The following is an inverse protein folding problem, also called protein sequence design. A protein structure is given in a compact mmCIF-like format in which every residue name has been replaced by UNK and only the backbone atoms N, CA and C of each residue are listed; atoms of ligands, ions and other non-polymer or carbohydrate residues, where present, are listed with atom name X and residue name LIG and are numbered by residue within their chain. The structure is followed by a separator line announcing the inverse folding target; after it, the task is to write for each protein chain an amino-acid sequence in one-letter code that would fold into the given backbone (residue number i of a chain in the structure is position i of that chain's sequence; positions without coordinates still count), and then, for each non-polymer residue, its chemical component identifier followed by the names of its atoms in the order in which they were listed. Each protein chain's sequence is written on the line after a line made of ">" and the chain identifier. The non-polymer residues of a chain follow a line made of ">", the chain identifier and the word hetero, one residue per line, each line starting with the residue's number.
data_IF_864066864955
#
_entry.id   IF_864066864955
#
_cell.length_a   1.000
_cell.length_b   1.000
_cell.length_c   1.000
_cell.angle_alpha   90.00
_cell.angle_beta   90.00
_cell.angle_gamma   90.00
#
_symmetry.space_group_name_H-M   'P 1'
#
loop_
_entity.id
_entity.type
_entity.pdbx_description
1 polymer ?
#
# COMPACT_ATOMS: atom_id res chain seq x y z
N UNK A 1 1.17 -47.04 -45.52
CA UNK A 1 2.16 -46.13 -45.89
C UNK A 1 0.89 -44.51 -45.52
N UNK A 2 1.23 -43.33 -44.62
CA UNK A 2 2.53 -43.72 -43.33
C UNK A 2 1.67 -42.42 -42.84
N UNK A 3 2.29 -42.35 -41.55
CA UNK A 3 1.37 -41.26 -40.35
C UNK A 3 1.50 -40.12 -40.57
N UNK A 4 1.55 -38.83 -40.16
CA UNK A 4 2.10 -37.85 -40.10
C UNK A 4 1.21 -37.01 -38.43
N UNK A 5 1.59 -37.95 -37.63
CA UNK A 5 1.78 -37.47 -36.07
C UNK A 5 2.86 -35.78 -35.87
N UNK A 6 2.13 -34.47 -36.11
CA UNK A 6 2.87 -33.52 -35.86
C UNK A 6 2.71 -33.10 -33.74
N UNK A 7 3.87 -33.76 -33.41
CA UNK A 7 4.40 -33.42 -32.25
C UNK A 7 4.47 -31.96 -32.32
N UNK A 8 3.44 -31.62 -31.56
CA UNK A 8 3.66 -29.79 -30.96
C UNK A 8 3.78 -29.59 -29.72
N UNK A 9 4.96 -30.34 -28.67
CA UNK A 9 5.46 -29.78 -27.76
C UNK A 9 4.99 -28.49 -27.59
N UNK A 10 3.75 -27.76 -26.97
CA UNK A 10 3.52 -26.30 -26.04
C UNK A 10 3.13 -26.85 -24.64
N UNK A 11 3.81 -26.72 -23.78
CA UNK A 11 3.55 -26.76 -22.83
C UNK A 11 2.17 -25.68 -22.57
N UNK A 12 1.15 -25.92 -21.99
CA UNK A 12 0.33 -24.65 -21.20
C UNK A 12 -0.71 -24.36 -22.16
N UNK A 13 -2.21 -24.71 -21.74
CA UNK A 13 -3.25 -24.12 -22.18
C UNK A 13 -4.54 -25.29 -22.80
N UNK A 14 -4.84 -25.77 -21.40
CA UNK A 14 -5.97 -26.70 -21.27
C UNK A 14 -6.98 -25.96 -19.54
N UNK A 15 -7.94 -24.90 -19.76
CA UNK A 15 -8.78 -25.07 -20.15
C UNK A 15 -9.93 -25.30 -19.07
N UNK A 16 -10.91 -24.65 -18.64
CA UNK A 16 -12.33 -24.63 -18.23
C UNK A 16 -12.82 -22.90 -18.30
N UNK A 17 -13.22 -23.16 -19.15
CA UNK A 17 -14.60 -22.45 -19.63
C UNK A 17 -15.86 -22.84 -18.48
N UNK A 18 -16.78 -22.59 -17.78
CA UNK A 18 -17.63 -23.32 -17.21
C UNK A 18 -18.19 -22.73 -15.93
N UNK A 19 -19.25 -22.01 -16.19
CA UNK A 19 -19.83 -21.40 -15.49
C UNK A 19 -19.91 -21.72 -13.72
N UNK A 20 -19.67 -20.56 -12.97
CA UNK A 20 -20.41 -20.33 -11.28
C UNK A 20 -18.96 -20.56 -10.32
N UNK A 21 -18.97 -19.45 -9.89
CA UNK A 21 -18.03 -18.86 -8.35
C UNK A 21 -16.35 -19.53 -8.72
N UNK A 22 -15.97 -17.95 -8.98
CA UNK A 22 -14.39 -17.72 -9.58
C UNK A 22 -13.80 -17.91 -7.79
N UNK A 23 -13.77 -18.85 -7.50
CA UNK A 23 -12.70 -19.38 -6.53
C UNK A 23 -11.22 -19.17 -7.45
N UNK A 24 -10.56 -18.24 -7.55
CA UNK A 24 -9.36 -18.07 -7.86
C UNK A 24 -8.43 -18.94 -7.44
N UNK A 25 -8.45 -20.07 -7.34
CA UNK A 25 -7.46 -20.65 -6.64
C UNK A 25 -6.04 -20.68 -7.48
N UNK A 26 -5.51 -19.68 -6.00
CA UNK A 26 -4.22 -19.38 -6.10
C UNK A 26 -3.30 -20.45 -6.36
N UNK A 27 -2.56 -20.59 -7.43
CA UNK A 27 -1.82 -21.88 -8.08
C UNK A 27 -0.22 -21.50 -6.85
N UNK A 28 -0.28 -21.65 -5.83
CA UNK A 28 0.88 -21.65 -5.49
C UNK A 28 2.09 -22.47 -6.31
N UNK A 29 2.66 -22.50 -7.07
CA UNK A 29 3.88 -22.67 -7.62
C UNK A 29 4.25 -22.60 -9.42
N UNK A 30 5.01 -21.49 -9.23
CA UNK A 30 5.97 -21.60 -10.65
C UNK A 30 7.00 -19.97 -10.87
N UNK A 31 6.55 -18.93 -9.55
CA UNK A 31 7.28 -17.40 -9.60
C UNK A 31 7.88 -17.94 -8.61
N UNK A 32 9.14 -17.66 -8.31
CA UNK A 32 9.82 -17.72 -7.65
C UNK A 32 9.74 -16.05 -6.71
N UNK A 33 9.43 -16.79 -5.27
CA UNK A 33 8.63 -16.06 -4.21
C UNK A 33 9.49 -14.94 -3.72
N UNK A 34 9.63 -13.40 -4.40
CA UNK A 34 10.42 -12.35 -3.89
C UNK A 34 10.45 -12.08 -2.25
N UNK A 35 11.73 -12.39 -1.94
CA UNK A 35 12.02 -12.25 -0.14
C UNK A 35 12.48 -10.76 -0.21
N UNK A 36 12.55 -10.49 0.98
CA UNK A 36 12.77 -9.36 1.34
C UNK A 36 13.55 -9.61 2.91
N UNK A 37 15.03 -8.94 2.80
CA UNK A 37 15.76 -8.75 3.88
C UNK A 37 14.99 -8.20 5.15
N UNK A 38 14.69 -7.38 4.83
CA UNK A 38 13.55 -6.54 5.33
C UNK A 38 12.83 -5.14 4.87
N UNK A 39 12.63 -3.99 5.53
CA UNK A 39 11.75 -3.16 5.12
C UNK A 39 12.27 -2.41 3.75
N UNK A 40 13.30 -2.20 4.09
CA UNK A 40 14.76 -1.19 3.32
C UNK A 40 15.10 -1.70 1.99
N UNK A 41 15.21 -3.34 2.48
CA UNK A 41 15.48 -4.02 1.23
C UNK A 41 13.97 -4.20 0.66
N UNK A 42 12.52 -4.15 0.82
CA UNK A 42 11.56 -3.99 0.02
C UNK A 42 11.39 -2.86 -0.62
N UNK A 43 11.73 -1.54 0.09
CA UNK A 43 11.24 -0.63 -0.71
C UNK A 43 12.39 -0.04 -1.73
N UNK A 44 13.82 -0.76 -1.44
CA UNK A 44 14.60 -0.51 -2.53
C UNK A 44 14.25 -1.19 -3.98
N UNK A 45 14.00 -2.39 -3.29
CA UNK A 45 13.62 -3.74 -4.84
C UNK A 45 12.59 -3.09 -5.52
N UNK A 46 11.62 -2.66 -4.86
CA UNK A 46 10.35 -2.05 -5.50
C UNK A 46 10.07 -0.42 -5.99
N UNK A 47 11.24 0.43 -5.90
CA UNK A 47 11.23 1.46 -6.41
C UNK A 47 10.65 2.25 -5.63
N UNK A 48 10.19 2.38 -4.10
CA UNK A 48 9.34 3.55 -3.95
C UNK A 48 10.08 3.91 -2.79
N UNK A 49 9.99 4.88 -2.35
CA UNK A 49 10.14 6.11 -0.91
C UNK A 49 9.24 6.05 0.11
N UNK A 50 9.97 5.60 0.98
CA UNK A 50 8.97 5.74 2.72
C UNK A 50 9.02 7.19 3.13
N UNK A 51 7.88 7.69 3.17
CA UNK A 51 7.11 9.10 3.05
C UNK A 51 7.29 9.86 4.27
N UNK A 52 7.15 9.14 5.55
CA UNK A 52 7.27 9.27 6.82
C UNK A 52 8.11 10.59 7.42
N UNK A 53 9.53 9.70 6.71
CA UNK A 53 10.70 10.13 7.24
C UNK A 53 10.60 11.98 6.30
N UNK A 54 10.24 11.86 5.73
CA UNK A 54 10.24 13.24 4.77
C UNK A 54 9.66 14.40 5.57
N UNK A 55 10.38 15.56 5.85
CA UNK A 55 10.03 17.14 6.09
C UNK A 55 8.93 17.54 5.23
N UNK A 56 7.77 17.93 5.98
CA UNK A 56 6.47 18.59 5.28
C UNK A 56 6.45 19.26 4.23
N UNK A 57 7.95 20.49 4.19
CA UNK A 57 8.33 21.16 3.37
C UNK A 57 8.66 20.72 1.98
N UNK A 58 9.21 19.32 2.06
CA UNK A 58 10.16 18.52 0.60
C UNK A 58 8.65 18.07 0.12
N UNK A 59 9.20 18.13 -1.11
CA UNK A 59 8.41 17.19 -2.15
C UNK A 59 8.47 15.41 -1.56
N UNK A 60 7.26 14.58 -1.67
CA UNK A 60 6.75 13.36 -1.51
C UNK A 60 6.53 13.33 0.16
N UNK A 61 6.52 14.54 0.79
CA UNK A 61 6.02 14.65 2.45
C UNK A 61 4.48 14.42 2.35
N UNK A 62 4.05 13.68 3.30
CA UNK A 62 2.07 13.63 3.90
C UNK A 62 1.66 14.38 3.60
N UNK A 63 2.65 15.59 4.58
CA UNK A 63 1.68 16.84 3.86
C UNK A 63 1.41 17.50 2.76
N UNK A 64 2.64 17.49 1.93
CA UNK A 64 3.15 18.01 0.64
C UNK A 64 2.18 17.43 -0.41
N UNK A 65 2.22 15.91 -0.33
CA UNK A 65 1.07 15.20 -1.06
C UNK A 65 -0.04 15.70 -0.92
N UNK A 66 -0.52 15.63 0.65
CA UNK A 66 -2.03 15.87 0.72
C UNK A 66 -2.65 17.51 0.29
N UNK A 67 -1.64 18.46 0.42
CA UNK A 67 -1.54 19.68 0.05
C UNK A 67 -1.59 20.11 -1.34
N UNK A 68 -0.92 19.52 -1.98
CA UNK A 68 -0.80 19.52 -3.86
C UNK A 68 -2.23 18.91 -4.26
N UNK A 69 -2.22 17.78 -3.79
CA UNK A 69 -3.62 16.81 -4.45
C UNK A 69 -4.58 17.53 -4.89
N UNK A 70 -5.07 19.43 -5.23
CA UNK A 70 -5.89 19.84 -5.75
C UNK A 70 -6.49 18.80 -7.18
N UNK A 71 -7.31 18.48 -7.41
CA UNK A 71 -8.01 17.66 -8.80
C UNK A 71 -7.41 16.32 -9.14
N UNK A 72 -6.88 15.59 -7.80
CA UNK A 72 -6.26 14.70 -8.16
C UNK A 72 -4.65 14.75 -8.89
N UNK A 73 -4.17 15.82 -8.16
CA UNK A 73 -3.26 15.74 -9.42
C UNK A 73 -1.73 14.73 -8.98
N UNK A 74 -1.88 14.05 -8.15
CA UNK A 74 -0.99 13.18 -7.69
C UNK A 74 -1.47 11.89 -7.00
N UNK A 75 -3.14 11.81 -6.20
CA UNK A 75 -3.65 10.92 -6.35
C UNK A 75 -4.09 10.17 -4.14
N UNK A 76 -2.79 10.87 -3.88
CA UNK A 76 -2.91 11.01 -2.23
C UNK A 76 -4.01 10.59 -1.61
N UNK A 77 -4.96 12.02 -1.61
CA UNK A 77 -6.11 12.47 -0.76
C UNK A 77 -6.87 11.34 -1.26
N UNK A 78 -6.71 10.61 -2.56
CA UNK A 78 -7.84 9.62 -2.89
C UNK A 78 -7.71 8.30 -2.29
N UNK A 79 -6.28 7.79 -1.99
CA UNK A 79 -5.44 6.58 -1.37
C UNK A 79 -5.66 6.43 -0.20
N UNK A 80 -5.40 8.07 0.67
CA UNK A 80 -5.81 8.03 2.47
C UNK A 80 -6.97 7.60 2.11
N UNK A 81 -8.03 8.67 1.29
CA UNK A 81 -9.71 8.32 1.69
C UNK A 81 -10.20 7.01 1.83
N UNK A 82 -9.62 6.17 0.87
CA UNK A 82 -9.92 4.67 0.49
C UNK A 82 -9.75 4.13 1.64
N UNK A 83 -8.57 4.34 2.47
CA UNK A 83 -8.00 3.42 3.57
C UNK A 83 -8.91 4.44 5.27
N UNK A 84 -8.57 5.34 5.00
CA UNK A 84 -8.78 6.62 5.86
C UNK A 84 -9.85 5.48 7.27
N UNK A 85 -10.60 4.70 6.89
CA UNK A 85 -11.39 4.28 8.11
C UNK A 85 -11.12 2.82 8.52
N UNK A 86 -10.18 2.09 7.30
CA UNK A 86 -9.23 1.17 8.38
C UNK A 86 -8.44 1.75 9.13
N UNK A 87 -7.77 2.54 9.06
CA UNK A 87 -6.79 2.95 10.07
C UNK A 87 -7.52 3.48 11.34
N UNK A 88 -6.50 2.93 12.61
CA UNK A 88 -7.01 2.74 13.86
C UNK A 88 -7.49 4.15 13.98
N UNK A 89 -8.56 4.21 15.12
CA UNK A 89 -9.59 5.19 15.49
C UNK A 89 -8.02 5.93 16.33
N UNK A 90 -7.60 5.02 17.41
CA UNK A 90 -6.86 5.81 17.87
C UNK A 90 -4.83 4.85 17.90
N UNK A 91 -4.24 5.04 18.47
CA UNK A 91 -3.01 4.28 18.52
C UNK A 91 -1.74 5.01 19.65
N UNK A 92 -0.83 4.13 20.31
CA UNK A 92 -0.20 4.47 20.90
C UNK A 92 1.32 4.30 20.11
N UNK A 93 2.17 5.54 20.30
CA UNK A 93 3.42 5.43 18.85
C UNK A 93 5.07 5.07 20.23
N UNK A 94 4.52 5.06 21.86
CA UNK A 94 5.56 4.35 22.44
C UNK A 94 5.27 5.93 23.27
N UNK A 95 5.24 7.36 23.34
CA UNK A 95 4.91 8.42 24.19
C UNK A 95 3.93 8.91 24.08
N UNK A 96 2.67 9.32 23.20
CA UNK A 96 1.58 9.63 23.46
C UNK A 96 0.37 8.49 22.70
N UNK A 97 -0.75 8.73 23.40
CA UNK A 97 -2.00 8.50 22.45
C UNK A 97 -2.10 9.60 20.85
N UNK A 98 -2.07 9.03 19.58
CA UNK A 98 -2.78 9.49 18.37
C UNK A 98 -3.72 9.43 18.69
N UNK A 99 -4.71 10.02 18.15
CA UNK A 99 -5.96 9.96 17.66
C UNK A 99 -6.33 10.70 16.57
N UNK A 100 -7.27 10.11 15.87
CA UNK A 100 -7.40 10.79 14.54
C UNK A 100 -8.56 11.76 14.58
N UNK A 101 -7.92 13.15 13.76
CA UNK A 101 -8.23 15.14 14.08
C UNK A 101 -10.15 14.18 13.89
N UNK A 102 -10.32 15.04 14.86
CA UNK A 102 -12.29 15.23 14.30
C UNK A 102 -12.72 16.00 13.31
N UNK A 103 -13.66 15.50 13.28
CA UNK A 103 -14.30 16.09 11.82
C UNK A 103 -13.93 15.84 10.26
N UNK A 104 -13.01 14.88 10.22
CA UNK A 104 -12.00 13.97 8.92
C UNK A 104 -12.86 12.19 8.98
N UNK A 105 -14.36 12.56 9.33
CA UNK A 105 -15.02 11.09 9.41
C UNK A 105 -15.50 11.12 7.54
N UNK A 106 -15.35 11.66 6.86
CA UNK A 106 -16.60 11.66 5.75
C UNK A 106 -15.05 11.66 4.42
N UNK A 107 -15.92 11.00 3.57
CA UNK A 107 -15.46 10.89 1.79
C UNK A 107 -15.13 12.67 1.67
N UNK A 108 -15.51 13.57 2.22
CA UNK A 108 -15.66 14.98 1.32
C UNK A 108 -14.32 15.96 2.22
N UNK A 109 -14.03 15.09 3.24
CA UNK A 109 -12.66 15.47 4.50
C UNK A 109 -11.60 15.17 3.36
N UNK A 110 -11.71 14.77 2.25
CA UNK A 110 -10.47 14.06 1.44
C UNK A 110 -10.78 14.71 0.04
N UNK A 111 -11.98 15.65 0.02
CA UNK A 111 -12.46 16.28 -1.50
C UNK A 111 -11.03 17.12 -2.04
N UNK A 112 -11.04 16.05 -3.11
CA UNK A 112 -9.90 16.51 -4.34
C UNK A 112 -10.22 18.01 -4.71
N UNK A 113 -11.53 18.30 -5.24
CA UNK A 113 -12.03 19.68 -5.38
C UNK A 113 -11.72 20.43 -4.37
N UNK A 114 -11.39 20.83 -3.68
CA UNK A 114 -10.97 21.95 -2.88
C UNK A 114 -9.43 22.35 -2.73
N UNK A 115 -8.90 23.49 -3.33
CA UNK A 115 -8.03 24.10 -3.33
C UNK A 115 -6.78 23.57 -2.29
N UNK A 116 -7.45 23.70 -0.89
CA UNK A 116 -6.69 23.85 0.33
C UNK A 116 -7.65 22.44 0.87
N UNK A 117 -6.72 21.65 1.59
CA UNK A 117 -7.27 20.23 2.45
C UNK A 117 -7.35 20.93 4.03
N UNK A 118 -8.69 21.38 4.22
CA UNK A 118 -8.99 21.41 5.69
C UNK A 118 -8.25 20.52 6.82
N UNK A 119 -7.62 20.81 7.42
CA UNK A 119 -6.74 19.76 9.14
C UNK A 119 -5.41 18.95 8.36
N UNK A 120 -4.97 19.57 6.52
CA UNK A 120 -3.97 18.62 6.41
C UNK A 120 -2.79 18.20 7.33
N UNK A 121 -2.60 19.47 8.08
CA UNK A 121 -1.08 19.25 9.26
C UNK A 121 -1.94 18.26 10.15
N UNK A 122 -3.03 18.36 10.64
CA UNK A 122 -3.68 17.23 11.85
C UNK A 122 -3.59 16.20 11.29
N UNK A 123 -4.15 15.82 9.73
CA UNK A 123 -4.77 14.33 9.23
C UNK A 123 -2.92 13.56 8.70
N UNK A 124 -1.87 15.08 8.46
CA UNK A 124 -0.62 14.92 8.01
C UNK A 124 0.33 13.87 9.41
N UNK A 125 -0.06 15.04 10.28
CA UNK A 125 0.91 14.51 11.67
C UNK A 125 0.17 13.22 12.43
N UNK A 126 -1.02 12.54 11.81
CA UNK A 126 -1.81 11.59 12.97
C UNK A 126 -1.09 10.42 11.73
N UNK A 127 -1.14 10.56 10.48
CA UNK A 127 -0.78 9.55 9.57
C UNK A 127 0.74 8.88 9.54
N UNK A 128 1.55 10.20 9.96
CA UNK A 128 3.11 9.90 10.15
C UNK A 128 3.02 8.78 11.18
N UNK A 129 2.70 9.42 12.14
CA UNK A 129 2.60 8.58 13.17
C UNK A 129 2.50 6.80 13.12
N UNK A 130 1.18 6.68 12.48
CA UNK A 130 0.84 5.43 11.78
C UNK A 130 1.67 4.64 11.16
N UNK A 131 2.27 5.58 10.34
CA UNK A 131 3.38 5.32 9.43
C UNK A 131 4.43 4.27 10.47
N UNK A 132 5.12 5.48 11.18
CA UNK A 132 6.12 4.72 12.07
C UNK A 132 5.85 3.64 13.09
N UNK A 133 4.66 3.61 13.43
CA UNK A 133 4.52 2.49 14.42
C UNK A 133 4.37 1.41 13.71
N UNK A 134 3.88 1.33 12.62
CA UNK A 134 3.76 0.37 12.05
C UNK A 134 4.74 0.03 11.21
N UNK A 135 5.80 0.01 10.43
CA UNK A 135 7.07 -0.16 10.48
C UNK A 135 7.68 -0.73 11.24
N UNK A 136 7.55 -0.17 12.35
CA UNK A 136 8.32 -0.92 13.85
C UNK A 136 7.85 -1.85 14.31
N UNK A 137 6.52 -2.08 13.65
CA UNK A 137 5.43 -3.59 13.78
C UNK A 137 6.14 -4.74 13.23
N UNK A 138 6.23 -4.19 12.01
CA UNK A 138 6.57 -5.24 10.79
C UNK A 138 7.93 -5.65 11.01
N UNK A 139 8.91 -5.07 11.16
CA UNK A 139 10.41 -5.55 11.36
C UNK A 139 10.38 -6.60 12.82
N UNK A 140 9.61 -6.39 13.70
CA UNK A 140 9.45 -7.07 14.80
C UNK A 140 9.44 -8.73 14.98
N UNK A 141 8.35 -9.40 13.80
CA UNK A 141 7.97 -9.99 13.43
C UNK A 141 8.51 -11.56 13.39
N UNK A 142 9.65 -11.26 13.36
CA UNK A 142 10.53 -12.62 12.94
C UNK A 142 10.31 -13.18 11.70
N UNK A 143 9.59 -13.10 10.76
CA UNK A 143 8.99 -13.57 9.71
C UNK A 143 9.66 -13.38 8.57
N UNK A 144 9.74 -14.45 7.39
CA UNK A 144 10.58 -13.64 6.10
C UNK A 144 9.38 -13.01 5.54
N UNK A 145 10.00 -11.95 5.32
CA UNK A 145 9.30 -10.34 4.41
C UNK A 145 9.08 -11.24 3.03
N UNK A 146 8.00 -11.76 2.76
CA UNK A 146 8.12 -12.23 1.52
C UNK A 146 6.82 -11.71 0.50
N UNK A 147 6.49 -11.41 -0.76
CA UNK A 147 5.36 -11.05 -1.15
C UNK A 147 4.49 -11.37 -0.93
N UNK A 148 3.89 -12.78 -0.65
CA UNK A 148 3.06 -13.41 -0.18
C UNK A 148 2.61 -13.27 1.08
N UNK A 149 3.38 -12.63 2.40
CA UNK A 149 3.25 -12.99 3.65
C UNK A 149 2.78 -11.40 3.99
N UNK A 150 3.44 -10.89 3.04
CA UNK A 150 2.96 -9.33 2.89
C UNK A 150 1.81 -8.91 2.59
N UNK A 151 1.41 -9.60 1.08
CA UNK A 151 -0.04 -9.55 0.58
C UNK A 151 -1.13 -9.91 1.79
N UNK A 152 -0.97 -11.11 2.33
CA UNK A 152 -1.93 -11.04 3.05
C UNK A 152 -1.70 -10.72 4.47
N UNK A 153 -1.26 -9.70 5.07
CA UNK A 153 -1.28 -9.06 5.90
C UNK A 153 -1.97 -7.38 5.75
N UNK A 154 -3.44 -7.46 6.27
CA UNK A 154 -4.39 -6.66 6.22
C UNK A 154 -3.30 -4.99 6.42
N UNK A 155 -2.57 -4.58 7.47
CA UNK A 155 -1.77 -3.75 8.36
C UNK A 155 -1.17 -3.22 7.05
N UNK A 156 -0.27 -4.38 6.29
CA UNK A 156 0.59 -4.28 5.46
C UNK A 156 0.19 -3.53 4.58
N UNK A 157 -0.67 -3.69 3.95
CA UNK A 157 -1.64 -3.88 3.04
C UNK A 157 -1.94 -1.62 2.65
N UNK A 158 -2.69 -1.66 4.02
CA UNK A 158 -2.52 -0.05 4.19
C UNK A 158 -1.56 0.47 4.32
N UNK A 159 -0.65 0.47 5.30
CA UNK A 159 0.88 0.65 5.44
C UNK A 159 1.39 1.01 3.86
N UNK A 160 1.60 0.17 3.17
CA UNK A 160 2.26 0.29 1.41
C UNK A 160 1.41 1.16 0.44
N UNK A 161 0.13 1.65 0.77
CA UNK A 161 -0.41 2.21 0.17
C UNK A 161 -0.64 3.90 0.36
N UNK A 162 -0.59 4.12 2.38
CA UNK A 162 -0.04 5.49 2.36
C UNK A 162 0.78 5.88 2.99
N UNK A 163 1.76 4.64 3.29
CA UNK A 163 3.16 5.20 3.51
C UNK A 163 4.30 4.95 2.92
N UNK A 164 4.30 4.44 1.20
CA UNK A 164 5.49 4.44 0.72
C UNK A 164 4.39 4.54 -0.55
N UNK A 165 5.35 5.43 -1.44
CA UNK A 165 5.24 5.92 -2.82
C UNK A 165 5.86 5.42 -3.99
N UNK A 166 5.45 5.22 -5.06
CA UNK A 166 6.94 5.59 -6.26
C UNK A 166 7.82 6.50 -6.04
N UNK A 167 9.14 5.54 -6.44
CA UNK A 167 10.10 6.46 -6.62
C UNK A 167 9.76 7.56 -8.12
N UNK A 168 9.47 8.75 -8.10
CA UNK A 168 9.46 9.56 -9.15
C UNK A 168 10.55 9.29 -9.77
N UNK A 169 10.62 8.73 -11.57
CA UNK A 169 12.05 8.83 -11.59
C UNK A 169 12.00 10.16 -12.89
#
# INVERSE_FOLDING_TARGET
>A
MTPQAAVGTGLGGLAAAGAGGTAVAYAAGAFSETTYKDFEDYVNKKGLIYIEEVEDTKSNSIKKLLDEDHNNSNGYREKLKGKWDSLPSSFSDGSATKTKPTGVTSPNSFAASSAALEKSSEISDFTKAWCKVTKKKTDKDGKAWTEATLKANSDWQIFSEVCVIPKSS
#
